data_IF_849109418236
#
_entry.id   IF_849109418236
#
_cell.length_a   1.000
_cell.length_b   1.000
_cell.length_c   1.000
_cell.angle_alpha   90.00
_cell.angle_beta   90.00
_cell.angle_gamma   90.00
#
_symmetry.space_group_name_H-M   'P 1'
#
loop_
_entity.id
_entity.type
_entity.pdbx_description
1 polymer ?
#
# COMPACT_ATOMS: atom_id res chain seq x y z
N UNK A 1 1.08 10.29 27.83
CA UNK A 1 0.91 9.72 26.82
C UNK A 1 2.07 10.12 25.69
N UNK A 2 2.46 8.72 25.30
CA UNK A 2 4.34 8.97 24.37
C UNK A 2 3.83 10.31 23.13
N UNK A 3 4.78 11.01 22.76
CA UNK A 3 4.37 12.25 21.54
C UNK A 3 4.82 11.63 20.48
N UNK A 4 3.78 12.04 19.55
CA UNK A 4 3.81 11.70 18.33
C UNK A 4 5.13 12.08 17.54
N UNK A 5 5.96 10.92 16.97
CA UNK A 5 6.81 11.59 15.95
C UNK A 5 6.49 11.59 14.80
N UNK A 6 5.56 10.11 14.01
CA UNK A 6 5.50 10.03 13.00
C UNK A 6 4.12 10.10 12.57
N UNK A 7 3.58 10.48 11.28
CA UNK A 7 2.32 10.70 10.81
C UNK A 7 1.91 9.51 10.49
N UNK A 8 2.37 8.65 9.93
CA UNK A 8 2.17 7.47 9.75
C UNK A 8 3.39 6.05 10.04
N UNK A 9 2.58 4.87 10.59
CA UNK A 9 3.71 3.89 10.39
C UNK A 9 2.78 2.79 9.45
N UNK A 10 3.23 2.73 8.47
CA UNK A 10 2.86 1.64 7.35
C UNK A 10 3.82 -0.04 7.38
N UNK A 11 3.43 -0.65 7.72
CA UNK A 11 3.27 -1.80 7.53
C UNK A 11 3.01 -2.49 6.54
N UNK A 12 3.64 -3.37 5.82
CA UNK A 12 3.07 -4.42 4.61
C UNK A 12 4.32 -5.37 3.57
N UNK A 13 4.68 -5.03 2.66
CA UNK A 13 5.47 -6.34 1.69
C UNK A 13 6.57 -4.79 1.43
N UNK A 14 7.53 -5.82 1.38
CA UNK A 14 9.32 -4.97 1.22
C UNK A 14 9.52 -5.51 -0.48
N UNK A 15 8.91 -5.36 -0.74
CA UNK A 15 8.77 -5.34 -2.63
C UNK A 15 9.73 -4.51 -3.43
N UNK A 16 10.92 -5.20 -3.92
CA UNK A 16 11.64 -4.79 -4.98
C UNK A 16 10.85 -4.81 -6.44
N UNK A 17 10.78 -4.18 -7.55
CA UNK A 17 9.62 -4.04 -8.30
C UNK A 17 10.96 -4.27 -9.49
N UNK A 18 10.84 -4.94 -10.87
CA UNK A 18 12.37 -6.03 -12.01
C UNK A 18 11.51 -5.28 -13.06
N UNK A 19 11.62 -4.21 -13.50
CA UNK A 19 10.94 -4.32 -14.85
C UNK A 19 12.03 -4.37 -16.43
N UNK A 20 11.03 -5.35 -17.01
CA UNK A 20 12.12 -5.80 -18.20
C UNK A 20 11.36 -5.44 -19.44
N UNK A 21 11.52 -5.18 -20.66
CA UNK A 21 11.14 -5.11 -21.81
C UNK A 21 11.22 -6.22 -22.77
N UNK A 22 9.95 -6.69 -23.02
CA UNK A 22 10.31 -8.21 -23.06
C UNK A 22 9.61 -8.49 -24.92
N UNK A 23 9.55 -9.46 -25.87
CA UNK A 23 8.87 -9.35 -26.94
C UNK A 23 7.69 -10.38 -26.54
N UNK A 24 6.58 -10.35 -26.83
CA UNK A 24 5.18 -11.29 -26.70
C UNK A 24 5.77 -12.89 -26.57
N UNK A 25 6.70 -13.67 -27.73
CA UNK A 25 7.19 -14.79 -27.92
C UNK A 25 8.21 -15.09 -26.36
N UNK A 26 8.78 -14.25 -25.82
CA UNK A 26 9.64 -13.98 -24.42
C UNK A 26 8.28 -14.98 -23.50
N UNK A 27 7.14 -14.48 -23.36
CA UNK A 27 5.98 -14.60 -22.66
C UNK A 27 5.73 -16.37 -23.18
N UNK A 28 5.37 -16.21 -24.42
CA UNK A 28 4.75 -17.50 -24.53
C UNK A 28 6.22 -18.58 -24.05
N UNK A 29 7.58 -18.48 -24.49
CA UNK A 29 8.36 -19.45 -24.35
C UNK A 29 8.30 -19.99 -22.80
N UNK A 30 8.08 -18.89 -22.06
CA UNK A 30 8.08 -19.06 -20.48
C UNK A 30 6.38 -19.68 -19.30
N UNK A 31 5.78 -19.47 -20.85
CA UNK A 31 4.13 -20.20 -20.72
C UNK A 31 3.40 -18.58 -19.80
N UNK A 32 3.92 -17.53 -19.75
CA UNK A 32 3.01 -16.64 -18.98
C UNK A 32 2.02 -15.85 -19.64
N UNK A 33 1.06 -15.80 -19.03
CA UNK A 33 0.05 -15.59 -19.59
C UNK A 33 -0.07 -14.24 -19.14
N UNK A 34 -0.19 -13.22 -20.76
CA UNK A 34 0.16 -11.88 -20.63
C UNK A 34 -0.61 -11.43 -20.11
N UNK A 35 -0.87 -10.00 -19.51
CA UNK A 35 -1.11 -9.54 -18.69
C UNK A 35 -2.21 -9.94 -17.40
N UNK A 36 -1.21 -10.86 -17.23
CA UNK A 36 -1.75 -11.69 -15.61
C UNK A 36 -0.49 -10.95 -14.35
N UNK A 37 -1.29 -11.20 -13.32
CA UNK A 37 -0.41 -11.18 -11.51
C UNK A 37 -0.36 -12.98 -11.16
N UNK A 38 0.54 -13.21 -10.88
CA UNK A 38 1.30 -14.67 -10.42
C UNK A 38 1.75 -14.82 -8.92
N UNK A 39 2.25 -15.50 -8.25
CA UNK A 39 2.74 -15.89 -7.27
C UNK A 39 3.56 -16.74 -8.05
N UNK A 40 4.97 -16.77 -7.51
CA UNK A 40 5.90 -17.79 -8.16
C UNK A 40 6.68 -18.12 -7.04
N UNK A 41 7.70 -19.11 -6.64
CA UNK A 41 8.55 -19.96 -5.86
C UNK A 41 9.99 -19.35 -6.44
N UNK A 42 10.70 -19.74 -4.86
CA UNK A 42 12.39 -19.00 -5.22
C UNK A 42 12.60 -19.70 -6.79
N UNK A 43 12.73 -20.90 -7.36
CA UNK A 43 13.46 -21.35 -8.05
C UNK A 43 12.95 -20.72 -9.59
N UNK A 44 11.57 -20.63 -9.29
CA UNK A 44 11.17 -19.80 -10.44
C UNK A 44 11.04 -18.36 -10.75
N UNK A 45 11.53 -17.64 -9.52
CA UNK A 45 11.94 -16.29 -9.49
C UNK A 45 13.60 -16.37 -10.04
N UNK A 46 14.38 -16.98 -9.68
CA UNK A 46 15.60 -17.18 -9.99
C UNK A 46 15.94 -17.32 -11.76
N UNK A 47 14.89 -18.86 -11.54
CA UNK A 47 15.17 -18.70 -13.40
C UNK A 47 14.99 -17.42 -14.57
N UNK A 48 13.07 -16.96 -14.04
CA UNK A 48 12.95 -16.14 -14.71
C UNK A 48 13.84 -14.60 -14.89
N UNK A 49 14.30 -14.33 -14.02
CA UNK A 49 15.09 -13.32 -13.43
C UNK A 49 16.23 -13.55 -14.48
N UNK A 50 17.22 -14.88 -14.18
CA UNK A 50 18.50 -14.97 -15.37
C UNK A 50 18.18 -15.09 -16.57
N UNK A 51 16.91 -15.04 -17.18
CA UNK A 51 16.17 -14.87 -18.64
C UNK A 51 15.49 -13.44 -18.58
N UNK A 52 15.65 -12.33 -17.95
CA UNK A 52 15.30 -11.28 -18.44
C UNK A 52 16.63 -10.36 -18.98
N UNK A 53 16.25 -9.82 -19.95
CA UNK A 53 17.36 -8.76 -20.02
C UNK A 53 17.44 -7.81 -19.44
N UNK A 54 18.21 -6.23 -20.26
CA UNK A 54 18.26 -5.40 -19.07
C UNK A 54 16.99 -5.16 -18.36
N UNK A 55 17.06 -5.08 -16.88
CA UNK A 55 15.99 -4.72 -15.89
C UNK A 55 16.37 -3.21 -15.57
N UNK A 56 15.06 -2.60 -15.13
CA UNK A 56 15.57 -1.50 -13.75
C UNK A 56 14.70 -1.75 -12.61
N UNK A 57 15.73 -1.78 -11.63
CA UNK A 57 14.78 -2.00 -10.14
C UNK A 57 14.46 -0.76 -9.54
N UNK A 58 13.22 -0.84 -8.79
CA UNK A 58 12.60 0.11 -7.60
C UNK A 58 11.71 -0.42 -6.92
N UNK A 59 12.65 0.37 -5.92
CA UNK A 59 11.59 -0.03 -4.59
C UNK A 59 10.23 0.13 -4.01
N UNK A 60 9.44 -0.76 -4.05
CA UNK A 60 7.87 -0.99 -4.18
C UNK A 60 6.89 -1.11 -3.17
N UNK A 61 6.20 -2.28 -3.30
CA UNK A 61 5.00 -2.65 -2.27
C UNK A 61 4.42 -1.77 -1.73
N UNK A 62 2.64 -1.74 -1.16
CA UNK A 62 1.67 -0.98 -1.33
C UNK A 62 1.97 -0.12 0.08
N UNK A 63 2.16 -0.43 0.98
CA UNK A 63 2.22 0.37 2.60
C UNK A 63 4.10 1.32 1.96
N UNK A 64 4.83 0.50 1.41
CA UNK A 64 6.29 1.17 0.76
C UNK A 64 5.77 2.44 0.46
N UNK A 65 5.00 2.43 -1.06
CA UNK A 65 4.70 3.58 -1.54
C UNK A 65 3.65 4.18 -1.42
N UNK A 66 2.86 3.95 0.20
CA UNK A 66 2.49 4.70 0.97
C UNK A 66 3.42 5.56 1.87
N UNK A 67 4.58 5.29 2.33
CA UNK A 67 5.08 5.56 3.27
C UNK A 67 6.04 6.70 2.23
N UNK A 68 6.50 6.58 1.33
CA UNK A 68 7.39 7.08 0.09
C UNK A 68 6.78 8.32 -0.10
N UNK A 69 5.40 8.51 -0.29
CA UNK A 69 3.78 9.64 -0.54
C UNK A 69 3.95 10.33 0.41
N UNK A 70 4.23 10.06 1.57
CA UNK A 70 3.82 10.92 2.76
C UNK A 70 5.34 11.56 2.86
N UNK A 71 6.18 10.90 2.92
CA UNK A 71 7.70 11.80 2.70
C UNK A 71 7.38 12.50 1.52
N UNK A 72 7.24 12.40 0.46
CA UNK A 72 7.20 13.71 -0.30
C UNK A 72 6.49 14.25 -0.50
N UNK A 73 5.36 14.19 0.72
CA UNK A 73 4.54 15.39 1.03
C UNK A 73 5.01 16.13 2.00
N UNK A 74 6.70 16.18 2.92
CA UNK A 74 6.98 16.48 3.58
C UNK A 74 6.90 16.13 5.10
N UNK A 75 6.40 15.01 4.78
CA UNK A 75 5.74 14.33 6.41
C UNK A 75 6.98 13.62 6.70
N UNK A 76 6.38 12.68 8.53
CA UNK A 76 7.31 11.68 9.05
C UNK A 76 6.72 10.41 9.21
N UNK A 77 7.49 9.63 7.67
CA UNK A 77 6.81 8.33 7.60
C UNK A 77 7.65 7.11 8.31
N UNK A 78 7.06 6.27 9.30
CA UNK A 78 7.62 5.16 9.34
C UNK A 78 7.25 3.44 8.62
N UNK A 79 8.11 2.69 8.43
CA UNK A 79 7.86 1.47 7.92
C UNK A 79 8.32 0.67 8.45
N UNK A 80 7.71 -0.40 8.44
CA UNK A 80 7.86 -1.89 8.89
C UNK A 80 7.88 -2.78 7.61
N UNK A 81 8.60 -3.45 7.26
CA UNK A 81 8.27 -4.44 6.45
C UNK A 81 9.37 -5.36 6.31
N UNK A 82 9.71 -6.63 5.77
CA UNK A 82 11.20 -7.52 5.61
C UNK A 82 11.64 -7.69 4.75
N UNK A 83 12.98 -7.54 4.72
CA UNK A 83 14.35 -7.90 3.45
C UNK A 83 14.81 -8.79 4.28
N UNK A 84 15.45 -9.17 2.76
CA UNK A 84 16.76 -10.35 3.32
C UNK A 84 17.79 -9.40 3.66
N UNK A 85 19.06 -10.08 3.73
CA UNK A 85 20.35 -9.42 3.71
C UNK A 85 21.25 -9.80 2.65
N UNK A 86 20.37 -9.11 1.44
CA UNK A 86 20.98 -8.79 0.43
C UNK A 86 21.02 -8.20 -0.60
N UNK A 87 21.69 -7.86 -1.96
CA UNK A 87 21.39 -6.51 -2.76
C UNK A 87 20.73 -5.68 -3.09
N UNK A 88 19.26 -6.75 -3.28
CA UNK A 88 17.96 -5.79 -3.14
C UNK A 88 17.53 -5.49 -2.16
N UNK A 89 17.44 -5.88 -1.16
CA UNK A 89 17.31 -6.00 0.47
C UNK A 89 18.36 -4.80 1.24
N UNK A 90 19.30 -4.59 0.39
CA UNK A 90 20.29 -3.14 0.75
C UNK A 90 19.77 -2.09 0.15
N UNK A 91 19.27 -2.56 -1.19
CA UNK A 91 18.92 -1.50 -2.19
C UNK A 91 17.50 -0.79 -1.54
N UNK A 92 16.67 -1.47 -0.87
CA UNK A 92 15.64 -1.17 -0.61
C UNK A 92 15.28 -0.64 0.29
N UNK A 93 16.52 -1.01 1.39
CA UNK A 93 17.24 -0.49 2.67
C UNK A 93 17.29 1.20 2.26
N UNK A 94 18.27 1.06 1.67
CA UNK A 94 18.98 2.64 1.20
C UNK A 94 17.95 3.62 0.54
N UNK A 95 16.99 3.02 -0.64
CA UNK A 95 15.91 4.25 -0.97
C UNK A 95 15.14 4.63 0.03
N UNK A 96 14.40 3.53 1.28
CA UNK A 96 13.36 3.96 1.75
C UNK A 96 13.84 4.72 2.82
N UNK A 97 15.33 4.84 3.53
CA UNK A 97 15.88 5.90 4.61
C UNK A 97 16.06 7.31 3.93
N UNK A 98 16.68 6.60 2.20
CA UNK A 98 17.00 8.26 0.92
C UNK A 98 15.83 8.69 1.04
N UNK A 99 14.80 8.24 1.55
CA UNK A 99 13.14 9.10 0.90
C UNK A 99 12.95 9.66 1.79
N UNK A 100 13.65 9.79 3.17
CA UNK A 100 13.00 10.43 4.50
C UNK A 100 12.12 9.06 5.40
N UNK A 101 11.81 8.41 4.71
CA UNK A 101 11.11 7.15 5.68
C UNK A 101 12.04 6.32 6.92
N UNK A 102 11.56 6.72 7.74
CA UNK A 102 11.92 5.51 8.99
C UNK A 102 11.86 4.45 9.02
N UNK A 103 13.16 3.77 8.62
CA UNK A 103 13.00 1.66 8.45
C UNK A 103 14.14 1.23 9.11
N UNK A 104 13.72 0.64 9.96
CA UNK A 104 14.76 -0.24 10.94
C UNK A 104 14.26 -1.86 10.88
N UNK A 105 13.71 -1.98 10.82
CA UNK A 105 13.01 -3.58 10.60
C UNK A 105 14.33 -4.72 10.33
N UNK A 106 14.42 -5.34 11.20
CA UNK A 106 15.54 -6.00 11.28
C UNK A 106 15.34 -7.63 10.26
N UNK A 107 16.82 -7.45 9.02
CA UNK A 107 16.81 -8.08 8.24
C UNK A 107 16.88 -9.50 8.38
N UNK A 108 16.33 -10.29 7.43
CA UNK A 108 16.74 -11.70 7.30
C UNK A 108 17.55 -12.17 6.99
N UNK A 109 18.58 -12.79 7.84
CA UNK A 109 20.16 -13.54 7.54
C UNK A 109 19.85 -14.77 6.80
N UNK A 110 18.38 -15.54 6.51
CA UNK A 110 19.14 -16.72 6.31
C UNK A 110 17.82 -17.02 5.73
N UNK A 111 17.58 -18.16 4.80
CA UNK A 111 16.67 -18.77 3.76
C UNK A 111 15.93 -17.93 2.13
N UNK A 112 15.13 -16.92 2.65
CA UNK A 112 14.07 -16.93 1.63
C UNK A 112 14.87 -14.73 1.16
N UNK A 113 15.36 -14.80 -0.27
CA UNK A 113 15.90 -13.52 -0.61
C UNK A 113 14.76 -12.67 -0.47
N UNK A 114 14.81 -11.58 -0.62
CA UNK A 114 14.08 -10.43 -0.59
C UNK A 114 13.35 -9.95 -2.33
N UNK A 115 11.99 -9.69 -1.54
CA UNK A 115 10.92 -10.01 -2.27
C UNK A 115 11.32 -9.33 -3.35
N UNK A 116 10.65 -9.89 -5.01
CA UNK A 116 10.68 -9.05 -5.98
C UNK A 116 9.42 -9.41 -7.08
N UNK A 117 8.74 -8.42 -7.45
CA UNK A 117 8.02 -8.67 -8.34
C UNK A 117 8.79 -7.98 -9.91
N UNK A 118 9.10 -9.16 -11.07
CA UNK A 118 9.24 -9.10 -12.50
C UNK A 118 8.14 -9.15 -13.15
N UNK A 119 8.05 -7.62 -13.57
CA UNK A 119 7.52 -6.97 -14.32
C UNK A 119 7.64 -6.90 -15.85
N UNK A 120 7.05 -7.95 -16.57
CA UNK A 120 7.41 -8.02 -18.46
C UNK A 120 6.86 -6.93 -18.71
N UNK A 121 7.15 -5.88 -19.69
CA UNK A 121 6.29 -5.01 -20.47
C UNK A 121 6.59 -5.17 -22.25
N UNK A 122 5.40 -5.69 -22.55
CA UNK A 122 5.29 -6.28 -23.78
C UNK A 122 5.12 -4.72 -24.91
N UNK A 123 5.44 -4.74 -26.39
CA UNK A 123 5.69 -3.43 -26.66
C UNK A 123 4.48 -2.50 -27.37
N UNK A 124 3.45 -3.04 -26.87
CA UNK A 124 1.89 -2.77 -26.31
C UNK A 124 1.39 -2.35 -25.27
N UNK A 125 2.50 -2.09 -24.19
CA UNK A 125 2.47 -1.67 -22.57
C UNK A 125 2.12 -2.60 -21.85
N UNK A 126 1.44 -3.91 -22.28
CA UNK A 126 1.41 -4.60 -21.37
C UNK A 126 1.53 -5.07 -20.27
N UNK A 127 1.65 -5.20 -19.09
CA UNK A 127 2.35 -6.09 -18.02
C UNK A 127 2.42 -7.13 -17.63
N UNK A 128 2.98 -8.07 -17.49
CA UNK A 128 2.66 -9.16 -16.68
C UNK A 128 3.75 -9.30 -15.86
N UNK A 129 3.13 -9.47 -14.50
CA UNK A 129 3.44 -9.56 -13.10
C UNK A 129 3.96 -11.06 -12.67
N UNK A 130 4.79 -11.31 -12.34
CA UNK A 130 5.47 -12.94 -11.57
C UNK A 130 6.15 -12.45 -10.22
N UNK A 131 5.50 -12.40 -9.23
CA UNK A 131 5.85 -11.87 -7.68
C UNK A 131 5.91 -13.00 -6.97
N UNK A 132 7.54 -12.87 -6.29
CA UNK A 132 8.10 -13.73 -5.47
C UNK A 132 8.09 -12.63 -3.91
N UNK A 133 7.26 -13.02 -2.42
CA UNK A 133 7.37 -12.68 -2.11
C UNK A 133 8.72 -13.13 -0.82
N UNK A 134 9.32 -14.04 -0.78
CA UNK A 134 10.46 -14.29 -0.18
C UNK A 134 10.76 -13.57 1.20
N UNK A 135 11.04 -13.06 1.44
CA UNK A 135 11.75 -12.55 3.16
C UNK A 135 10.60 -11.63 3.39
N UNK A 136 9.29 -11.49 2.79
CA UNK A 136 8.06 -10.78 3.81
C UNK A 136 6.89 -11.62 4.35
N UNK A 137 7.10 -13.11 3.89
CA UNK A 137 6.56 -14.32 4.41
C UNK A 137 6.84 -14.28 5.93
N UNK A 138 8.36 -14.13 6.14
CA UNK A 138 8.77 -14.01 7.56
C UNK A 138 8.46 -12.86 8.54
N UNK A 139 7.57 -11.77 8.32
CA UNK A 139 7.45 -10.84 8.76
C UNK A 139 6.57 -11.33 10.02
N UNK A 140 6.86 -10.93 11.33
CA UNK A 140 6.07 -11.74 12.72
C UNK A 140 6.28 -10.42 14.08
N UNK A 141 5.75 -10.54 15.00
CA UNK A 141 5.47 -9.89 16.23
C UNK A 141 6.88 -9.18 16.50
N UNK A 142 7.87 -10.34 16.79
CA UNK A 142 9.48 -9.28 16.75
C UNK A 142 9.65 -8.53 15.86
N UNK A 143 9.46 -8.30 15.11
CA UNK A 143 9.93 -7.58 13.97
C UNK A 143 8.63 -5.89 14.36
N UNK A 144 7.83 -5.88 14.99
CA UNK A 144 7.13 -4.99 15.80
C UNK A 144 8.00 -3.87 17.06
N UNK A 145 8.20 -2.80 16.39
CA UNK A 145 8.81 -1.70 17.41
C UNK A 145 7.98 -1.50 18.07
N UNK A 146 7.61 -1.43 19.52
CA UNK A 146 6.18 -1.05 20.37
C UNK A 146 6.71 0.49 20.70
N UNK A 147 7.51 1.21 20.54
CA UNK A 147 8.27 2.71 20.49
C UNK A 147 8.34 3.32 19.57
N UNK A 148 8.11 2.39 18.32
CA UNK A 148 7.56 3.21 17.05
C UNK A 148 6.02 2.97 16.33
N UNK A 149 5.73 2.49 17.15
CA UNK A 149 3.62 1.86 17.11
C UNK A 149 3.23 3.42 17.90
N UNK A 150 3.57 3.26 19.00
CA UNK A 150 3.19 4.25 20.20
C UNK A 150 3.28 5.60 20.13
N UNK A 151 4.68 5.85 19.20
CA UNK A 151 4.89 6.95 18.50
C UNK A 151 4.21 7.49 16.91
N UNK A 152 3.62 6.86 16.55
CA UNK A 152 2.96 7.21 15.37
C UNK A 152 1.40 7.43 15.54
N UNK A 153 1.11 8.63 14.44
CA UNK A 153 -0.47 8.98 15.02
C UNK A 153 -1.14 7.58 14.74
N UNK A 154 -1.15 7.47 13.23
CA UNK A 154 -1.77 6.18 12.89
C UNK A 154 -0.96 5.03 12.27
N UNK A 155 -1.37 3.62 12.58
CA UNK A 155 -0.16 2.22 12.00
C UNK A 155 -1.94 2.18 10.66
N UNK A 156 -1.15 2.20 9.69
CA UNK A 156 -1.64 1.63 8.49
C UNK A 156 -0.55 0.12 7.75
N UNK A 157 -1.75 -0.72 7.38
CA UNK A 157 -1.88 -2.15 7.36
C UNK A 157 -1.96 -2.30 5.93
N UNK A 158 -1.24 -3.23 5.24
CA UNK A 158 -1.56 -3.68 3.72
C UNK A 158 -1.86 -5.18 3.89
N UNK A 159 -3.34 -5.60 2.98
CA UNK A 159 -3.87 -5.88 3.59
C UNK A 159 -2.76 -7.71 2.59
N UNK A 160 -2.51 -7.30 1.97
CA UNK A 160 -1.33 -8.55 0.82
C UNK A 160 -0.60 -8.96 1.99
N UNK A 161 -0.63 -8.47 3.16
CA UNK A 161 0.71 -9.66 4.30
C UNK A 161 -0.06 -10.50 5.24
N UNK A 162 -1.51 -9.51 4.64
CA UNK A 162 -2.54 -10.99 5.89
C UNK A 162 -2.37 -13.07 5.42
N UNK A 163 -1.45 -12.88 4.31
CA UNK A 163 -1.40 -14.43 4.05
C UNK A 163 -0.83 -14.93 5.15
N UNK A 164 0.44 -14.31 5.87
CA UNK A 164 1.21 -15.18 6.78
C UNK A 164 0.87 -15.08 8.26
N UNK A 165 0.24 -15.72 8.70
CA UNK A 165 -0.25 -16.34 10.16
C UNK A 165 0.96 -15.22 11.21
N UNK A 166 1.57 -14.90 11.07
CA UNK A 166 2.95 -14.59 12.09
C UNK A 166 2.87 -13.17 11.45
N UNK A 167 1.99 -13.00 10.42
CA UNK A 167 2.10 -11.46 9.88
C UNK A 167 0.97 -11.07 10.43
N UNK A 168 -0.32 -11.93 10.48
CA UNK A 168 -1.39 -11.75 11.13
C UNK A 168 -1.35 -11.47 12.73
N UNK A 169 -0.49 -12.18 13.25
CA UNK A 169 -0.09 -11.48 14.80
C UNK A 169 0.73 -10.58 14.93
N UNK A 170 1.62 -10.43 13.97
CA UNK A 170 2.18 -8.69 14.09
C UNK A 170 1.25 -7.72 13.99
N UNK A 171 -0.05 -7.81 13.06
CA UNK A 171 -0.88 -6.69 12.44
C UNK A 171 -1.54 -6.75 14.30
N UNK A 172 -2.04 -7.86 14.82
CA UNK A 172 -3.01 -7.72 15.53
C UNK A 172 -1.92 -6.80 17.02
N UNK A 173 -0.80 -7.46 16.90
CA UNK A 173 -0.01 -6.70 18.46
C UNK A 173 0.22 -5.35 17.88
N UNK A 174 0.60 -5.01 16.72
CA UNK A 174 0.91 -3.57 16.61
C UNK A 174 -0.78 -2.59 16.68
N UNK A 175 -1.53 -3.42 16.40
CA UNK A 175 -2.72 -2.53 16.45
C UNK A 175 -3.47 -2.91 17.94
N UNK A 176 -2.71 -3.51 18.85
CA UNK A 176 -2.80 -3.21 20.36
C UNK A 176 -2.32 -2.32 21.05
N UNK A 177 -0.91 -2.42 20.67
CA UNK A 177 -0.14 -1.16 21.00
C UNK A 177 -0.47 -0.06 20.80
N UNK A 178 -0.99 0.32 19.34
CA UNK A 178 -1.28 1.69 18.72
C UNK A 178 -2.48 2.01 19.76
N UNK A 179 -3.46 0.98 19.92
CA UNK A 179 -4.84 1.37 20.74
C UNK A 179 -4.98 1.80 22.62
N UNK A 180 -3.76 1.52 22.94
CA UNK A 180 -2.94 1.44 24.10
C UNK A 180 -2.58 2.52 24.12
N UNK A 181 -2.06 2.90 23.38
CA UNK A 181 -1.43 4.58 23.20
C UNK A 181 -2.22 5.74 22.54
N UNK A 182 -3.48 5.49 22.62
CA UNK A 182 -5.00 6.31 21.95
C UNK A 182 -4.13 6.59 20.76
N UNK A 183 -3.73 5.39 19.39
CA UNK A 183 -3.23 5.48 18.71
C UNK A 183 -4.49 5.03 17.09
N UNK A 184 -4.41 5.26 16.03
CA UNK A 184 -5.43 4.76 15.23
C UNK A 184 -4.76 3.51 14.42
N UNK A 185 -5.69 2.84 13.81
CA UNK A 185 -5.41 1.85 13.32
C UNK A 185 -6.03 1.64 11.82
N UNK A 186 -5.62 1.42 10.67
CA UNK A 186 -5.92 1.76 9.26
C UNK A 186 -5.44 0.23 8.25
N UNK A 187 -6.39 0.37 7.57
CA UNK A 187 -6.50 -1.11 6.81
C UNK A 187 -6.57 -0.72 5.22
N UNK A 188 -5.36 -0.72 4.21
CA UNK A 188 -5.94 -1.54 2.95
C UNK A 188 -6.54 -2.49 2.74
N UNK A 189 -7.46 -2.89 1.71
CA UNK A 189 -7.88 -4.44 1.42
C UNK A 189 -7.10 -4.90 0.13
N UNK A 190 -6.38 -3.80 -0.36
CA UNK A 190 -5.55 -4.22 -1.16
C UNK A 190 -5.98 -4.70 -2.73
N UNK A 191 -6.15 -5.65 -2.79
CA UNK A 191 -7.79 -6.55 -3.97
C UNK A 191 -8.82 -7.34 -3.44
N UNK A 192 -9.17 -8.15 -4.56
CA UNK A 192 -10.68 -8.51 -4.43
C UNK A 192 -10.32 -9.58 -3.87
N UNK A 193 -8.84 -10.01 -4.44
CA UNK A 193 -9.05 -11.79 -4.35
C UNK A 193 -8.24 -11.57 -2.68
N UNK A 194 -7.53 -10.43 -2.07
CA UNK A 194 -7.37 -10.96 -0.57
C UNK A 194 -8.51 -11.11 -0.12
N UNK A 195 -9.56 -9.78 -0.41
CA UNK A 195 -10.89 -9.83 0.43
C UNK A 195 -11.16 -11.34 0.56
N UNK A 196 -11.39 -12.11 -1.02
CA UNK A 196 -12.45 -13.14 -0.85
C UNK A 196 -11.69 -14.15 -0.20
N UNK A 197 -10.42 -14.41 0.05
CA UNK A 197 -9.82 -15.25 0.82
C UNK A 197 -9.88 -14.79 2.50
N UNK A 198 -9.88 -13.65 3.04
CA UNK A 198 -9.95 -13.53 3.94
C UNK A 198 -11.48 -12.29 4.84
N UNK A 199 -12.23 -12.13 3.87
CA UNK A 199 -13.50 -11.46 4.27
C UNK A 199 -13.69 -11.46 5.27
N UNK A 200 -14.03 -13.00 5.80
CA UNK A 200 -14.72 -12.70 7.53
C UNK A 200 -13.41 -12.36 8.87
N UNK A 201 -12.25 -12.48 8.08
CA UNK A 201 -11.34 -11.57 8.98
C UNK A 201 -11.20 -10.60 8.92
N UNK A 202 -11.06 -10.05 7.86
CA UNK A 202 -11.44 -8.49 7.49
C UNK A 202 -12.97 -8.02 8.30
N UNK A 203 -13.53 -8.10 8.13
CA UNK A 203 -14.99 -8.14 8.61
C UNK A 203 -15.24 -8.23 9.72
N UNK A 204 -14.64 -8.88 10.68
CA UNK A 204 -14.04 -8.95 12.12
C UNK A 204 -13.22 -7.93 13.01
N UNK A 205 -12.23 -7.66 12.42
CA UNK A 205 -11.21 -6.70 12.31
C UNK A 205 -12.19 -5.31 12.69
N UNK A 206 -12.89 -4.97 11.41
CA UNK A 206 -14.31 -3.96 11.58
C UNK A 206 -14.76 -3.86 12.70
N UNK A 207 -15.76 -4.76 12.81
CA UNK A 207 -16.61 -5.15 13.87
C UNK A 207 -16.16 -5.17 15.17
N UNK A 208 -15.58 -5.83 15.49
CA UNK A 208 -14.28 -6.08 16.66
C UNK A 208 -13.57 -4.37 17.39
N UNK A 209 -13.70 -3.46 17.00
CA UNK A 209 -13.31 -2.13 16.55
C UNK A 209 -11.58 -2.17 16.74
N UNK A 210 -10.61 -3.45 16.18
CA UNK A 210 -9.38 -3.36 16.03
C UNK A 210 -8.99 -2.87 14.53
N UNK A 211 -9.49 -2.08 13.72
CA UNK A 211 -9.74 -1.16 12.55
C UNK A 211 -10.44 -0.38 12.93
N UNK A 212 -10.07 1.11 12.89
CA UNK A 212 -10.50 2.24 13.22
C UNK A 212 -10.91 2.64 11.37
N UNK A 213 -9.90 2.60 10.32
CA UNK A 213 -10.20 2.91 8.90
C UNK A 213 -9.82 1.99 7.82
N UNK A 214 -10.66 1.83 7.41
CA UNK A 214 -10.47 0.91 5.83
C UNK A 214 -10.86 2.04 5.03
N UNK A 215 -9.59 1.94 4.16
CA UNK A 215 -8.99 2.08 2.70
C UNK A 215 -9.14 1.14 1.85
N UNK A 216 -10.55 1.40 0.77
CA UNK A 216 -11.16 0.38 -0.37
C UNK A 216 -11.36 1.22 -1.51
N UNK A 217 -11.58 0.17 -2.39
CA UNK A 217 -12.47 0.69 -3.81
C UNK A 217 -13.69 -0.16 -4.03
N UNK A 218 -14.12 0.24 -5.24
CA UNK A 218 -15.47 0.02 -5.67
C UNK A 218 -15.78 -1.50 -5.66
N UNK A 219 -14.50 -1.89 -6.04
CA UNK A 219 -14.18 -3.93 -6.00
C UNK A 219 -14.20 -4.39 -4.91
N UNK A 220 -13.67 -4.14 -4.21
CA UNK A 220 -12.89 -4.39 -2.98
C UNK A 220 -13.58 -4.18 -1.82
N UNK A 221 -14.90 -3.12 -1.67
CA UNK A 221 -15.86 -2.67 -0.98
C UNK A 221 -17.33 -4.19 -1.08
N UNK A 222 -17.47 -3.93 -2.50
CA UNK A 222 -18.41 -5.15 -2.70
C UNK A 222 -17.96 -6.37 -2.94
N UNK A 223 -16.50 -6.47 -2.86
CA UNK A 223 -15.98 -8.20 -2.66
C UNK A 223 -16.37 -8.29 -1.59
N UNK A 224 -15.78 -7.13 -0.08
CA UNK A 224 -15.98 -7.48 1.71
C UNK A 224 -17.47 -7.65 1.55
N UNK A 225 -18.56 -7.48 1.48
CA UNK A 225 -19.65 -7.32 1.44
C UNK A 225 -20.71 -7.97 0.81
N UNK A 226 -19.64 -8.40 0.29
CA UNK A 226 -21.18 -9.50 -1.05
C UNK A 226 -22.10 -9.25 -1.97
N UNK A 227 -22.01 -8.05 -2.36
CA UNK A 227 -22.96 -7.38 -3.32
C UNK A 227 -22.29 -6.74 -4.32
N UNK A 228 -23.04 -6.60 -5.21
CA UNK A 228 -23.32 -5.86 -6.91
C UNK A 228 -23.33 -4.50 -6.39
N UNK A 229 -24.37 -4.04 -5.72
CA UNK A 229 -24.67 -2.71 -5.48
C UNK A 229 -23.79 -1.90 -4.55
N UNK A 230 -22.98 -0.80 -5.14
CA UNK A 230 -22.63 -0.01 -4.26
C UNK A 230 -23.40 0.29 -2.95
N UNK A 231 -24.07 0.84 -3.34
CA UNK A 231 -25.20 1.36 -2.33
C UNK A 231 -25.04 0.83 -0.79
N UNK A 232 -25.43 -0.63 -1.33
CA UNK A 232 -25.66 -1.79 -0.14
C UNK A 232 -24.45 -1.78 0.85
N UNK A 233 -23.17 -2.20 -0.35
CA UNK A 233 -21.56 -1.96 0.31
C UNK A 233 -21.57 -0.70 0.73
N UNK A 234 -22.36 0.43 0.82
CA UNK A 234 -21.59 1.70 1.51
C UNK A 234 -22.60 1.94 2.91
N UNK A 235 -23.55 0.66 2.90
CA UNK A 235 -24.46 1.14 3.72
C UNK A 235 -23.58 0.03 5.28
N UNK A 236 -23.24 -1.18 4.34
CA UNK A 236 -22.68 -2.23 5.50
C UNK A 236 -21.49 -1.47 5.81
N UNK A 237 -20.77 -0.98 5.03
CA UNK A 237 -19.22 -0.27 5.36
C UNK A 237 -19.97 1.09 6.83
N UNK A 238 -21.01 1.98 6.68
CA UNK A 238 -21.45 2.31 7.31
C UNK A 238 -21.66 2.27 8.86
N UNK A 239 -22.27 0.93 8.89
CA UNK A 239 -23.27 0.00 9.78
C UNK A 239 -21.19 -0.88 10.78
N UNK A 240 -20.26 -0.86 9.94
CA UNK A 240 -19.16 -1.71 10.44
C UNK A 240 -18.44 -0.68 11.69
N UNK A 241 -19.15 0.75 11.55
CA UNK A 241 -18.46 1.82 12.72
C UNK A 241 -16.96 2.04 12.60
N UNK A 242 -16.25 1.54 11.91
CA UNK A 242 -14.91 2.14 11.07
C UNK A 242 -15.16 2.99 10.16
N UNK A 243 -14.58 3.98 10.29
CA UNK A 243 -14.18 5.09 8.84
C UNK A 243 -13.94 4.55 7.60
N UNK A 244 -14.45 4.65 6.29
CA UNK A 244 -14.07 3.95 5.30
C UNK A 244 -13.73 4.89 4.54
N UNK A 245 -12.28 4.99 3.56
CA UNK A 245 -12.22 5.87 2.85
C UNK A 245 -12.03 5.11 1.67
N UNK A 246 -13.17 5.51 0.93
CA UNK A 246 -13.01 4.61 -0.74
C UNK A 246 -12.92 5.06 -1.60
N UNK A 247 -11.86 5.01 -3.06
CA UNK A 247 -11.97 5.13 -4.30
C UNK A 247 -12.75 5.00 -5.00
N UNK A 248 -13.50 6.04 -6.03
CA UNK A 248 -13.98 5.61 -6.94
C UNK A 248 -13.32 5.88 -8.17
N UNK A 249 -12.42 6.09 -8.37
CA UNK A 249 -11.53 6.14 -10.32
C UNK A 249 -12.04 7.58 -10.70
N UNK A 250 -12.12 7.72 -11.48
CA UNK A 250 -12.59 8.90 -11.78
C UNK A 250 -13.38 9.56 -11.60
N UNK A 251 -14.23 8.85 -10.58
CA UNK A 251 -15.33 9.86 -10.13
C UNK A 251 -14.80 10.71 -8.59
N UNK A 252 -13.45 10.48 -7.95
CA UNK A 252 -13.30 10.47 -6.57
C UNK A 252 -12.74 9.92 -5.70
N UNK A 253 -13.55 9.89 -4.35
CA UNK A 253 -13.45 9.18 -3.09
C UNK A 253 -14.70 9.58 -2.73
N UNK A 254 -15.24 8.92 -1.50
CA UNK A 254 -16.33 9.57 -0.84
C UNK A 254 -15.59 8.83 0.55
N UNK A 255 -15.59 9.61 1.71
CA UNK A 255 -14.96 9.01 3.11
C UNK A 255 -16.66 8.92 4.06
N UNK A 256 -16.40 7.78 4.24
CA UNK A 256 -18.02 7.24 5.00
C UNK A 256 -17.70 6.91 6.33
N UNK A 257 -18.81 7.28 7.45
CA UNK A 257 -18.63 7.22 8.68
C UNK A 257 -19.88 7.22 9.43
N UNK A 258 -20.29 6.58 10.78
CA UNK A 258 -21.42 6.41 10.96
C UNK A 258 -22.22 7.91 11.19
N UNK A 259 -21.52 9.03 11.32
CA UNK A 259 -22.33 10.12 11.10
C UNK A 259 -22.85 10.83 9.55
N UNK A 260 -21.37 10.89 8.94
CA UNK A 260 -21.77 11.68 7.80
C UNK A 260 -20.89 11.00 6.37
N UNK A 261 -21.38 11.67 4.94
CA UNK A 261 -20.84 10.85 4.10
C UNK A 261 -20.05 12.09 2.97
N UNK A 262 -18.66 12.08 3.33
CA UNK A 262 -18.30 13.19 2.44
C UNK A 262 -17.77 12.60 0.94
N UNK A 263 -18.20 13.35 -0.07
CA UNK A 263 -17.55 13.18 -1.68
C UNK A 263 -16.59 14.18 -1.92
N UNK A 264 -15.64 13.92 -2.58
CA UNK A 264 -14.81 14.46 -3.15
C UNK A 264 -14.26 14.28 -5.12
N UNK A 265 -14.62 14.63 -5.78
CA UNK A 265 -14.14 14.78 -7.02
C UNK A 265 -12.83 14.25 -7.19
N UNK A 266 -12.50 13.82 -8.24
CA UNK A 266 -11.07 13.26 -8.74
C UNK A 266 -10.90 14.21 -9.52
N UNK A 267 -9.27 14.55 -9.28
CA UNK A 267 -8.43 15.13 -9.99
C UNK A 267 -8.55 15.26 -11.47
N UNK A 268 -8.62 16.36 -12.50
CA UNK A 268 -8.77 16.12 -14.05
C UNK A 268 -7.40 16.04 -14.76
N UNK A 269 -7.12 14.32 -14.87
CA UNK A 269 -5.74 13.91 -15.98
C UNK A 269 -5.86 13.90 -17.17
N UNK A 270 -5.72 14.24 -18.11
CA UNK A 270 -5.69 14.20 -19.65
C UNK A 270 -5.00 13.42 -20.19
N UNK A 271 -4.00 12.44 -19.60
CA UNK A 271 -3.31 11.08 -19.86
C UNK A 271 -3.19 10.25 -18.88
N UNK A 272 -3.92 9.23 -18.45
CA UNK A 272 -3.10 8.57 -18.16
C UNK A 272 -2.53 7.15 -18.92
N UNK A 273 -1.01 7.24 -17.64
CA UNK A 273 -0.25 6.17 -18.20
C UNK A 273 -0.14 4.64 -17.47
N UNK A 274 -0.61 4.83 -15.91
CA UNK A 274 -0.43 4.18 -15.50
C UNK A 274 -1.02 3.89 -13.96
N UNK A 275 -2.16 3.08 -13.94
CA UNK A 275 -2.94 2.96 -12.47
C UNK A 275 -2.37 2.97 -11.95
N UNK A 276 -1.14 2.02 -11.36
CA UNK A 276 -0.29 1.32 -9.81
C UNK A 276 0.08 2.53 -9.39
N UNK A 277 -0.32 2.40 -8.19
CA UNK A 277 -0.16 3.38 -6.78
C UNK A 277 -1.14 4.24 -6.50
N UNK A 278 -2.15 4.33 -7.52
CA UNK A 278 -3.17 5.30 -7.18
C UNK A 278 -3.89 5.66 -5.71
N UNK A 279 -4.11 4.34 -5.68
CA UNK A 279 -4.55 4.01 -3.76
C UNK A 279 -3.59 4.27 -2.92
N UNK A 280 -2.19 3.76 -3.29
CA UNK A 280 -1.34 3.84 -2.32
C UNK A 280 -0.90 5.76 -1.69
N UNK A 281 -0.81 5.88 -2.92
CA UNK A 281 -1.02 8.00 -2.99
C UNK A 281 -1.93 8.78 -2.25
N UNK A 282 -3.39 8.34 -3.06
CA UNK A 282 -4.56 8.52 -1.98
C UNK A 282 -4.43 8.49 -0.38
N UNK A 283 -3.81 7.38 -0.11
CA UNK A 283 -3.77 6.80 1.64
C UNK A 283 -2.37 7.68 2.00
N UNK A 284 -1.64 7.84 1.06
CA UNK A 284 -0.86 8.62 1.55
C UNK A 284 -1.26 10.33 1.69
N UNK A 285 -1.75 10.85 0.82
CA UNK A 285 -2.44 12.35 1.02
C UNK A 285 -3.42 12.28 2.79
N UNK A 286 -4.31 11.29 2.20
CA UNK A 286 -5.38 11.07 3.61
C UNK A 286 -4.79 11.03 4.49
N UNK A 287 -3.59 9.97 4.81
CA UNK A 287 -3.23 10.17 5.96
C UNK A 287 -2.35 10.94 6.38
N UNK A 288 -1.67 11.34 5.59
CA UNK A 288 -0.96 13.00 5.74
C UNK A 288 -2.04 14.18 6.33
N UNK A 289 -2.98 14.40 5.89
CA UNK A 289 -4.24 14.99 6.50
C UNK A 289 -4.54 14.66 7.78
N UNK A 290 -5.03 13.58 7.86
CA UNK A 290 -5.51 12.92 9.54
C UNK A 290 -4.24 13.52 10.36
N UNK A 291 -3.30 13.30 10.07
CA UNK A 291 -2.42 13.60 11.39
C UNK A 291 -2.29 14.86 11.19
N UNK A 292 -2.09 15.53 10.16
CA UNK A 292 -2.61 17.04 10.60
C UNK A 292 -3.68 17.89 11.06
N UNK A 293 -4.92 16.87 11.18
CA UNK A 293 -6.31 17.57 11.74
C UNK A 293 -6.74 18.27 10.77
N UNK A 294 -6.06 17.91 9.14
CA UNK A 294 -7.30 18.42 8.25
C UNK A 294 -8.78 17.76 8.40
N UNK A 295 -9.74 18.83 7.95
CA UNK A 295 -11.10 18.06 7.45
C UNK A 295 -11.33 16.95 7.01
N UNK A 296 -11.87 16.04 6.99
CA UNK A 296 -12.31 14.61 6.01
C UNK A 296 -12.38 15.17 4.51
N UNK A 297 -12.54 16.03 4.17
CA UNK A 297 -12.88 16.74 2.69
C UNK A 297 -11.58 17.14 2.39
N UNK A 298 -10.75 18.18 2.98
CA UNK A 298 -9.26 18.57 2.72
C UNK A 298 -8.51 17.25 2.44
N UNK A 299 -8.41 16.10 3.85
CA UNK A 299 -7.60 14.99 3.52
C UNK A 299 -8.18 14.15 2.67
N UNK A 300 -9.12 14.18 2.14
CA UNK A 300 -9.66 13.39 0.88
C UNK A 300 -9.16 14.02 -0.70
N UNK A 301 -9.11 15.30 -0.57
CA UNK A 301 -8.72 16.17 -1.75
C UNK A 301 -7.45 16.07 -2.11
N UNK A 302 -6.73 15.85 -0.75
CA UNK A 302 -4.99 15.65 -0.84
C UNK A 302 -4.85 14.17 -0.95
N UNK A 303 -5.56 13.61 -0.41
CA UNK A 303 -5.54 12.05 -1.63
C UNK A 303 -5.61 12.37 -2.98
N UNK A 304 -6.67 12.61 -3.44
CA UNK A 304 -7.35 12.70 -5.12
C UNK A 304 -5.93 13.63 -5.59
N UNK A 305 -5.74 14.19 -5.15
CA UNK A 305 -4.90 15.36 -5.58
C UNK A 305 -3.05 14.47 -5.84
N UNK A 306 -2.80 13.48 -4.92
CA UNK A 306 -1.38 12.78 -4.77
C UNK A 306 -1.77 11.54 -5.68
N UNK A 307 -3.19 11.05 -5.52
CA UNK A 307 -3.24 9.91 -6.80
C UNK A 307 -3.19 10.21 -8.22
N UNK A 308 -3.95 11.46 -8.75
CA UNK A 308 -3.43 12.22 -10.13
C UNK A 308 -2.31 12.10 -10.08
N UNK A 309 -1.24 12.83 -9.46
CA UNK A 309 0.07 12.51 -9.75
C UNK A 309 0.83 11.62 -10.39
N UNK A 310 0.75 10.14 -9.74
CA UNK A 310 1.27 9.11 -10.05
C UNK A 310 0.99 8.26 -10.69
N UNK A 311 -0.36 8.36 -11.69
CA UNK A 311 -1.13 7.70 -12.70
C UNK A 311 -0.75 8.24 -14.41
N UNK A 312 0.37 9.31 -14.11
CA UNK A 312 0.58 10.46 -15.30
C UNK A 312 2.44 9.57 -15.36
N UNK A 313 2.88 8.91 -14.88
CA UNK A 313 3.82 8.34 -15.12
C UNK A 313 3.72 6.83 -15.00
N UNK A 314 4.93 6.15 -15.86
CA UNK A 314 4.73 4.19 -14.83
C UNK A 314 5.93 4.48 -13.17
N UNK A 315 4.74 3.92 -12.98
CA UNK A 315 5.44 3.18 -11.35
C UNK A 315 4.56 3.97 -10.74
N UNK A 316 4.28 3.58 -9.21
CA UNK A 316 3.78 3.85 -7.93
C UNK A 316 4.06 4.96 -7.16
N UNK A 317 5.28 5.23 -7.39
CA UNK A 317 5.92 6.63 -6.83
C UNK A 317 6.50 8.31 -7.14
N UNK A 318 6.03 9.00 -6.45
CA UNK A 318 5.92 10.00 -6.63
C UNK A 318 7.70 10.39 -7.88
N UNK A 319 7.78 11.04 -8.81
CA UNK A 319 8.50 11.37 -9.73
C UNK A 319 9.14 12.85 -8.80
N UNK A 320 8.12 13.42 -8.25
CA UNK A 320 8.48 15.23 -8.16
C UNK A 320 7.97 14.86 -6.67
N UNK A 321 8.45 15.87 -6.03
CA UNK A 321 8.16 16.14 -4.70
C UNK A 321 6.49 16.69 -4.72
N UNK A 322 5.29 15.45 -4.09
CA UNK A 322 4.23 16.09 -3.47
C UNK A 322 3.94 17.47 -3.12
N UNK A 323 4.88 17.42 -2.12
CA UNK A 323 4.60 19.02 -1.32
C UNK A 323 4.19 20.42 -2.31
N UNK A 324 5.12 19.92 -3.23
CA UNK A 324 4.73 21.16 -4.14
C UNK A 324 3.55 21.54 -5.13
N UNK A 325 3.26 19.87 -5.13
CA UNK A 325 1.43 20.13 -5.81
C UNK A 325 0.59 20.21 -4.69
N UNK A 326 0.36 19.42 -3.41
CA UNK A 326 0.10 20.35 -2.87
C UNK A 326 0.08 21.84 -2.31
N UNK A 327 1.17 22.37 -2.26
CA UNK A 327 1.27 23.61 -1.91
C UNK A 327 0.53 24.30 -3.08
N UNK A 328 0.81 24.26 -4.13
CA UNK A 328 -0.01 24.68 -5.77
C UNK A 328 -1.40 24.58 -5.60
N UNK A 329 -2.03 23.60 -5.01
CA UNK A 329 -3.53 23.15 -4.73
C UNK A 329 -4.09 23.86 -3.14
N UNK A 330 -3.22 24.85 -2.73
CA UNK A 330 -3.27 25.52 -1.26
C UNK A 330 -3.48 24.40 0.00
N UNK A 331 -2.33 23.42 -0.14
CA UNK A 331 -2.62 23.18 1.15
C UNK A 331 -1.49 23.11 1.78
N UNK A 332 -1.54 23.32 2.98
CA UNK A 332 0.22 24.06 3.83
C UNK A 332 0.80 22.26 4.01
N UNK A 333 1.80 22.54 3.96
CA UNK A 333 2.82 21.28 3.80
C UNK A 333 4.05 21.43 4.30
#
# INVERSE_FOLDING_TARGET
MTEIRFDALCIGNAICDVFAHVEEDFLLQEGLVKGSMRLIETDEAVALFNKMGQTVRISGGSAGNTAAGIASLGGRPAYFGKVAEDELGDSYYHDMNGTGVYYNTPRLREWKPTARSMILITPDGERTMNTYLGACTEFSPSDVDEDVVAAAAVTYMEGYLWDPEEAKKAFLAAAEIAHKHDRKVAITLSDSFCVDRYRDEFTGLLSDGVVDLMFANEHEIKALYQTGVLDTAISAARESGAMTALTLGKEGAMIITPEETVKVPAQQVDNVVDLTGAGDLFAAGFLFGLARDYSLTNAAELGCICASSVIKHVGARPERPLKNLAAQNGFEV
#
